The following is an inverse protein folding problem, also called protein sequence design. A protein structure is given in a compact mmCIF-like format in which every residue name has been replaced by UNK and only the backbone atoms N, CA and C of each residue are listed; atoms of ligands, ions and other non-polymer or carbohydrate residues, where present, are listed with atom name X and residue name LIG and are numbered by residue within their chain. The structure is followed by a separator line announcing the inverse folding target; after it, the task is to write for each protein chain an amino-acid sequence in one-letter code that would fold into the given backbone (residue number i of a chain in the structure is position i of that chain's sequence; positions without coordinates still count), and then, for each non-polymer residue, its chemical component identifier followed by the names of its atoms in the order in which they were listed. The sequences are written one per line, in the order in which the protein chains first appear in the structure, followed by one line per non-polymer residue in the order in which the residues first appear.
data_IF_046911518065
#
_entry.id   IF_046911518065
#
_cell.length_a   1.000
_cell.length_b   1.000
_cell.length_c   1.000
_cell.angle_alpha   90.00
_cell.angle_beta   90.00
_cell.angle_gamma   90.00
#
_symmetry.space_group_name_H-M   'P 1'
#
loop_
_entity.id
_entity.type
_entity.pdbx_description
1 polymer ?
#
# COMPACT_ATOMS: atom_id res chain seq x y z
N UNK A 1 2.17 13.70 5.45
CA UNK A 1 1.43 13.64 6.98
C UNK A 1 1.93 12.13 7.35
N UNK A 2 2.01 11.87 8.65
CA UNK A 2 2.53 10.86 8.87
C UNK A 2 1.79 10.35 10.48
N UNK A 3 1.11 9.42 10.15
CA UNK A 3 0.33 8.35 11.36
C UNK A 3 1.30 7.67 11.78
N UNK A 4 1.51 7.28 13.04
CA UNK A 4 3.00 6.59 14.36
C UNK A 4 1.51 5.93 15.06
N UNK A 5 1.92 4.51 15.25
CA UNK A 5 1.90 3.70 16.49
C UNK A 5 2.84 2.85 16.56
N UNK A 6 2.68 2.08 18.20
CA UNK A 6 3.19 1.42 18.69
C UNK A 6 4.02 0.43 17.87
N UNK A 7 2.82 0.12 17.06
CA UNK A 7 3.18 -1.12 15.60
C UNK A 7 3.50 -0.54 14.26
N UNK A 8 3.23 0.45 13.94
CA UNK A 8 3.27 0.70 12.73
C UNK A 8 3.68 2.23 12.44
N UNK A 9 4.15 2.67 11.35
CA UNK A 9 3.75 4.15 10.78
C UNK A 9 3.65 3.88 9.44
N UNK A 10 2.96 5.27 9.10
CA UNK A 10 2.61 5.47 7.62
C UNK A 10 3.06 6.98 7.27
N UNK A 11 3.88 7.15 6.38
CA UNK A 11 4.65 8.44 5.97
C UNK A 11 3.90 8.81 4.69
N UNK A 12 3.79 10.04 4.52
CA UNK A 12 3.53 10.49 3.11
C UNK A 12 3.90 11.94 2.83
N UNK A 13 5.14 12.74 3.71
CA UNK A 13 5.34 13.95 3.60
C UNK A 13 6.00 14.03 2.16
N UNK A 14 6.43 12.62 1.41
CA UNK A 14 7.21 12.76 -0.03
C UNK A 14 5.67 12.64 -0.73
N UNK A 15 5.97 13.89 -2.01
CA UNK A 15 5.07 13.60 -3.12
C UNK A 15 5.61 12.75 -3.81
N UNK A 16 3.84 11.94 -4.61
CA UNK A 16 4.05 10.54 -5.05
C UNK A 16 4.34 9.88 -4.31
N UNK A 17 4.95 9.01 -3.11
CA UNK A 17 5.12 8.32 -2.10
C UNK A 17 4.30 7.82 -0.54
N UNK A 18 4.42 6.72 -0.82
CA UNK A 18 3.59 6.69 0.58
C UNK A 18 4.67 5.02 1.18
N UNK A 19 5.15 5.45 2.37
CA UNK A 19 5.99 4.44 3.05
C UNK A 19 5.11 4.10 4.26
N UNK A 20 4.98 2.54 4.36
CA UNK A 20 4.89 1.76 5.33
C UNK A 20 5.29 1.13 6.09
N UNK A 21 5.47 0.79 7.47
CA UNK A 21 6.92 0.06 7.85
C UNK A 21 6.16 -0.73 9.32
N UNK A 22 6.72 -1.43 10.01
CA UNK A 22 5.93 -1.76 11.27
C UNK A 22 5.45 -3.52 10.82
N UNK A 23 4.28 -3.42 11.63
CA UNK A 23 3.04 -4.43 11.65
C UNK A 23 1.65 -4.24 11.45
N UNK A 24 0.60 -4.22 10.68
CA UNK A 24 -0.27 -3.95 10.59
C UNK A 24 -1.57 -5.19 10.70
N UNK A 25 -2.11 -5.07 12.01
CA UNK A 25 -3.15 -6.02 12.16
C UNK A 25 -4.85 -5.91 12.77
N UNK A 26 -5.05 -4.98 11.89
CA UNK A 26 -6.28 -4.29 12.63
C UNK A 26 -7.46 -5.68 12.05
N UNK A 27 -8.47 -5.18 12.82
CA UNK A 27 -9.54 -6.49 13.27
C UNK A 27 -10.83 -6.70 11.75
N UNK A 28 -10.40 -5.63 10.96
CA UNK A 28 -11.78 -5.99 9.65
C UNK A 28 -10.76 -4.99 8.74
N UNK A 29 -11.33 -4.98 7.60
CA UNK A 29 -10.83 -4.35 6.44
C UNK A 29 -11.23 -2.69 6.86
N UNK A 30 -12.46 -2.28 7.13
CA UNK A 30 -13.01 -1.00 7.41
C UNK A 30 -11.93 -0.26 8.59
N UNK A 31 -11.66 -1.15 9.48
CA UNK A 31 -10.24 -0.85 10.50
C UNK A 31 -9.23 -0.17 9.60
N UNK A 32 -9.30 -0.47 8.53
CA UNK A 32 -8.09 0.61 7.85
C UNK A 32 -8.06 1.60 7.33
N UNK A 33 -9.67 2.10 6.98
CA UNK A 33 -9.53 2.76 5.99
C UNK A 33 -9.22 4.52 6.80
N UNK A 34 -9.09 4.61 8.05
CA UNK A 34 -7.92 5.84 8.05
C UNK A 34 -6.80 5.78 8.49
N UNK A 35 -5.85 4.05 8.55
CA UNK A 35 -4.42 4.67 8.19
C UNK A 35 -4.29 4.75 6.91
N UNK A 36 -5.06 3.91 5.73
CA UNK A 36 -4.95 3.41 4.37
C UNK A 36 -5.35 5.25 3.65
N UNK A 37 -6.27 6.00 4.37
CA UNK A 37 -6.49 7.15 3.85
C UNK A 37 -5.61 7.79 3.32
N UNK A 38 -4.59 7.98 3.66
CA UNK A 38 -2.62 8.43 3.33
C UNK A 38 -2.95 7.92 1.96
N UNK A 39 -2.68 6.97 1.54
CA UNK A 39 -2.54 6.57 0.44
C UNK A 39 -3.52 7.01 -0.76
N UNK A 40 -5.22 7.03 -0.25
CA UNK A 40 -6.24 7.48 -1.03
C UNK A 40 -5.79 8.53 -1.20
N UNK A 41 -5.34 9.73 -0.62
CA UNK A 41 -5.12 10.83 -0.56
C UNK A 41 -4.33 11.28 -1.70
N UNK A 42 -2.93 10.58 -1.16
CA UNK A 42 -1.79 10.47 -2.33
C UNK A 42 -2.40 10.10 -3.44
N UNK A 43 -3.30 9.20 -3.74
CA UNK A 43 -3.30 8.69 -5.30
C UNK A 43 -3.86 10.06 -5.68
N UNK A 44 -5.07 10.60 -5.48
CA UNK A 44 -5.93 11.63 -5.20
C UNK A 44 -5.10 12.72 -5.98
N UNK A 45 -3.89 12.85 -5.16
CA UNK A 45 -3.18 14.47 -5.48
C UNK A 45 -1.81 14.15 -6.43
N UNK A 46 -2.01 13.00 -6.87
CA UNK A 46 -0.66 12.37 -7.47
C UNK A 46 -0.33 13.39 -8.76
N UNK A 47 0.52 13.85 -9.43
CA UNK A 47 0.70 14.06 -10.62
C UNK A 47 1.21 13.45 -11.78
N UNK A 48 1.43 11.82 -11.43
CA UNK A 48 2.53 11.09 -11.68
C UNK A 48 1.81 9.54 -11.25
N UNK A 49 3.08 8.83 -11.16
CA UNK A 49 2.55 7.38 -10.62
C UNK A 49 3.19 7.23 -9.43
N UNK A 50 1.88 6.97 -8.82
CA UNK A 50 1.76 6.93 -6.85
C UNK A 50 3.01 5.75 -6.66
N UNK A 51 3.45 5.94 -5.78
CA UNK A 51 4.44 4.87 -5.48
C UNK A 51 4.50 4.37 -3.88
N UNK A 52 4.05 3.44 -3.48
CA UNK A 52 3.74 2.53 -2.23
C UNK A 52 5.04 1.73 -1.48
N UNK A 53 5.71 2.22 -0.53
CA UNK A 53 7.22 1.93 -0.35
C UNK A 53 6.40 0.35 0.56
N UNK A 54 6.53 -0.97 0.95
CA UNK A 54 6.23 -1.58 1.64
C UNK A 54 7.34 -2.88 2.23
N UNK A 55 8.70 -2.13 1.87
CA UNK A 55 9.99 -2.89 2.26
C UNK A 55 10.01 -3.31 3.41
N UNK A 56 9.61 -1.91 4.40
CA UNK A 56 9.86 -2.47 5.59
C UNK A 56 8.75 -2.78 6.45
N UNK A 57 7.50 -3.16 5.78
CA UNK A 57 6.47 -3.44 6.21
C UNK A 57 6.48 -5.15 6.65
N UNK A 58 6.79 -5.57 7.70
CA UNK A 58 7.07 -6.80 8.64
C UNK A 58 5.76 -7.29 8.03
N UNK A 59 4.69 -7.00 9.05
CA UNK A 59 3.55 -7.92 8.77
C UNK A 59 2.63 -7.37 7.92
N UNK A 60 1.42 -7.98 7.29
CA UNK A 60 -0.04 -7.41 7.04
C UNK A 60 -0.77 -8.23 6.96
N UNK A 61 -2.02 -7.88 7.89
CA UNK A 61 -3.25 -9.39 7.77
C UNK A 61 -3.91 -9.35 6.14
N UNK A 62 -4.71 -10.37 6.46
CA UNK A 62 -5.77 -10.84 5.48
C UNK A 62 -6.93 -9.64 5.36
N UNK A 63 -7.08 -8.65 6.09
CA UNK A 63 -7.56 -8.04 6.57
C UNK A 63 -7.01 -6.39 5.83
N UNK A 64 -5.80 -6.78 5.89
CA UNK A 64 -4.99 -5.46 5.08
C UNK A 64 -4.50 -5.39 3.95
N UNK A 65 -4.59 -6.54 3.39
CA UNK A 65 -4.26 -7.44 2.27
C UNK A 65 -5.88 -6.90 1.23
N UNK A 66 -6.87 -7.11 2.08
CA UNK A 66 -8.15 -6.78 1.27
C UNK A 66 -8.36 -5.70 1.22
N UNK A 67 -8.05 -4.35 2.17
CA UNK A 67 -8.09 -3.37 1.81
C UNK A 67 -6.90 -2.37 0.92
N UNK A 68 -6.15 -3.38 1.12
CA UNK A 68 -4.86 -2.72 -0.38
C UNK A 68 -5.18 -2.73 -1.33
N UNK A 69 -6.25 -4.14 -1.72
CA UNK A 69 -6.71 -4.55 -2.41
C UNK A 69 -7.82 -3.63 -3.66
N UNK A 70 -8.54 -3.28 -2.53
CA UNK A 70 -9.54 -2.49 -2.51
C UNK A 70 -9.08 -0.71 -3.56
N UNK A 71 -7.99 -0.25 -3.04
CA UNK A 71 -6.88 1.02 -3.30
C UNK A 71 -6.94 0.37 -4.44
N UNK A 72 -5.91 -0.51 -4.69
CA UNK A 72 -5.40 -0.70 -6.05
C UNK A 72 -7.10 -0.90 -7.18
N UNK A 73 -8.01 -1.38 -7.03
CA UNK A 73 -9.09 -1.10 -7.71
C UNK A 73 -9.88 0.34 -8.08
N UNK A 74 -9.71 1.00 -6.55
CA UNK A 74 -9.81 2.58 -6.89
C UNK A 74 -8.56 2.88 -7.63
N UNK A 75 -7.06 2.92 -7.83
CA UNK A 75 -5.98 3.62 -8.53
C UNK A 75 -6.72 3.06 -10.34
N UNK A 76 -7.55 2.08 -10.35
CA UNK A 76 -7.70 1.67 -11.64
C UNK A 76 -9.13 2.27 -11.93
N UNK A 77 -10.18 2.26 -11.27
CA UNK A 77 -11.32 3.62 -11.81
C UNK A 77 -10.81 4.49 -11.93
N UNK A 78 -9.84 5.05 -11.23
CA UNK A 78 -9.23 6.76 -11.31
C UNK A 78 -8.22 7.08 -12.39
N UNK A 79 -8.19 5.52 -13.26
CA UNK A 79 -7.07 5.68 -14.66
C UNK A 79 -5.75 5.78 -13.80
N UNK A 80 -5.60 5.75 -12.56
CA UNK A 80 -3.91 6.55 -12.15
C UNK A 80 -2.85 5.40 -12.12
N UNK A 81 -1.92 5.56 -11.79
CA UNK A 81 -0.78 4.69 -12.22
C UNK A 81 -0.06 4.40 -10.56
N UNK A 82 0.19 3.11 -10.34
CA UNK A 82 0.57 2.44 -9.03
C UNK A 82 1.69 1.47 -9.15
N UNK A 83 2.54 2.06 -8.01
CA UNK A 83 3.87 1.22 -8.06
C UNK A 83 3.63 0.65 -6.64
N UNK A 84 4.14 -0.88 -6.41
CA UNK A 84 4.37 -1.36 -5.13
C UNK A 84 6.05 -1.55 -4.98
N UNK A 85 6.91 -0.86 -3.75
CA UNK A 85 8.06 -1.76 -3.92
C UNK A 85 7.64 -2.31 -2.53
N UNK A 86 8.61 -3.92 -3.11
CA UNK A 86 8.34 -4.83 -2.02
C UNK A 86 9.75 -5.75 -1.11
N UNK A 87 9.63 -6.10 -0.55
CA UNK A 87 11.05 -6.52 0.18
C UNK A 87 10.72 -8.37 -0.52
N UNK A 88 11.81 -8.63 -1.09
CA UNK A 88 11.40 -9.77 -1.31
C UNK A 88 12.26 -11.35 -0.53
N UNK A 89 12.74 -10.70 0.51
CA UNK A 89 13.62 -11.61 1.34
C UNK A 89 11.89 -11.48 2.74
N UNK A 90 10.85 -11.26 2.58
CA UNK A 90 9.41 -11.04 3.45
C UNK A 90 8.47 -12.03 2.49
N UNK A 91 8.37 -13.31 2.95
CA UNK A 91 7.60 -14.54 2.09
C UNK A 91 6.32 -13.79 2.05
N UNK A 92 6.00 -13.60 3.05
CA UNK A 92 4.27 -12.85 1.95
C UNK A 92 4.33 -12.01 1.50
N UNK A 93 5.03 -11.22 1.28
CA UNK A 93 4.95 -9.82 0.11
C UNK A 93 5.40 -10.24 -1.05
N UNK A 94 6.09 -11.71 -0.98
CA UNK A 94 6.43 -11.87 -2.69
C UNK A 94 5.58 -12.98 -2.99
N UNK A 95 4.97 -13.42 -2.16
CA UNK A 95 4.14 -14.63 -2.91
C UNK A 95 2.60 -13.91 -2.71
N UNK A 96 2.42 -12.58 -2.01
CA UNK A 96 0.98 -12.25 -1.75
C UNK A 96 0.58 -11.21 -2.41
N UNK A 97 1.43 -10.04 -2.50
CA UNK A 97 1.31 -8.41 -3.13
C UNK A 97 1.41 -8.73 -4.49
N UNK A 98 2.47 -10.03 -4.95
CA UNK A 98 2.86 -10.14 -6.34
C UNK A 98 1.18 -10.83 -7.05
N UNK A 99 0.18 -11.26 -6.77
CA UNK A 99 -0.64 -11.47 -6.90
C UNK A 99 -1.64 -10.57 -7.02
N UNK A 100 -1.68 -9.53 -6.73
CA UNK A 100 -2.26 -8.24 -7.13
C UNK A 100 -1.67 -7.50 -8.48
N UNK A 101 -1.27 -7.85 -8.84
CA UNK A 101 -0.80 -7.27 -10.28
C UNK A 101 -1.83 -7.59 -11.46
N UNK A 102 -2.95 -8.73 -10.85
CA UNK A 102 -4.00 -9.22 -11.89
C UNK A 102 -5.25 -7.85 -11.40
N UNK A 103 -5.14 -7.39 -10.54
CA UNK A 103 -6.23 -6.18 -10.44
C UNK A 103 -6.29 -4.90 -11.48
N UNK A 104 -4.92 -4.65 -11.84
CA UNK A 104 -4.86 -3.34 -12.26
C UNK A 104 -3.24 -3.49 -13.36
N UNK A 105 -3.66 -3.12 -14.68
CA UNK A 105 -2.78 -3.18 -15.70
C UNK A 105 -1.71 -2.26 -15.53
N UNK A 106 -2.04 -1.73 -14.63
CA UNK A 106 -1.12 0.28 -14.57
C UNK A 106 -0.01 -0.09 -13.15
N UNK A 107 -0.63 -1.41 -12.60
CA UNK A 107 -0.02 -1.59 -11.27
C UNK A 107 1.45 -2.24 -11.10
N UNK A 108 2.41 -1.46 -11.26
CA UNK A 108 3.78 -2.50 -11.47
C UNK A 108 4.25 -2.53 -9.69
N UNK A 109 5.07 -3.79 -9.51
CA UNK A 109 5.55 -3.84 -8.29
C UNK A 109 7.25 -4.36 -8.73
N UNK A 110 8.00 -3.90 -7.88
CA UNK A 110 9.23 -3.52 -7.73
C UNK A 110 9.56 -4.83 -6.79
N UNK A 111 10.13 -5.81 -6.52
CA UNK A 111 11.39 -6.48 -5.60
C UNK A 111 12.68 -6.55 -5.45
N UNK A 112 13.02 -5.63 -4.20
CA UNK A 112 14.04 -5.79 -3.81
C UNK A 112 14.52 -6.58 -2.81
#
# INVERSE_FOLDING_TARGET
MIIKTDDYIIDSSILNEVSISGSMRLPSPLSYDQPFSLIKKSLENCTDTLTVNLTSLEYLNSSGITSLARIIIQARKDNKDMKLIINNSIPWQQKTLLSLKQLWEKLDIESI
#
